data_IF_727010801341
#
_entry.id   IF_727010801341
#
_cell.length_a   1.000
_cell.length_b   1.000
_cell.length_c   1.000
_cell.angle_alpha   90.00
_cell.angle_beta   90.00
_cell.angle_gamma   90.00
#
_symmetry.space_group_name_H-M   'P 1'
#
loop_
_entity.id
_entity.type
_entity.pdbx_description
1 polymer ?
#
# COMPACT_ATOMS: atom_id res chain seq x y z
N UNK A 1 -6.83 5.05 -40.59
CA UNK A 1 -6.46 6.87 -40.84
C UNK A 1 -7.69 7.36 -40.10
N UNK A 2 -6.99 8.33 -38.79
CA UNK A 2 -7.89 8.60 -37.93
C UNK A 2 -8.86 10.24 -38.80
N UNK A 3 -9.85 9.61 -39.07
CA UNK A 3 -10.90 10.68 -39.74
C UNK A 3 -11.23 12.26 -38.63
N UNK A 4 -11.37 13.63 -39.24
CA UNK A 4 -12.35 14.80 -38.46
C UNK A 4 -12.93 13.78 -37.23
N UNK A 5 -13.53 14.68 -36.59
CA UNK A 5 -14.19 14.70 -35.37
C UNK A 5 -16.19 14.94 -35.67
N UNK A 6 -17.05 13.97 -36.05
CA UNK A 6 -18.47 13.70 -36.69
C UNK A 6 -19.06 15.04 -35.38
N UNK A 7 -18.31 15.86 -35.20
CA UNK A 7 -19.07 17.14 -34.33
C UNK A 7 -18.83 18.36 -35.24
N UNK A 8 -20.31 18.74 -35.63
CA UNK A 8 -20.29 19.86 -36.78
C UNK A 8 -19.23 20.99 -36.37
N UNK A 9 -18.95 21.79 -35.84
CA UNK A 9 -18.37 22.86 -35.15
C UNK A 9 -16.84 21.99 -34.03
N UNK A 10 -16.49 20.94 -34.63
CA UNK A 10 -14.90 20.61 -33.83
C UNK A 10 -14.25 20.11 -35.08
N UNK A 11 -13.11 20.72 -35.27
CA UNK A 11 -11.78 20.11 -36.58
C UNK A 11 -10.68 19.10 -35.46
N UNK A 12 -10.81 18.39 -34.38
CA UNK A 12 -10.30 17.95 -34.00
C UNK A 12 -10.14 16.62 -34.46
N UNK A 13 -8.91 16.01 -34.30
CA UNK A 13 -8.82 14.32 -34.94
C UNK A 13 -9.74 13.51 -34.05
N UNK A 14 -10.82 12.69 -34.98
CA UNK A 14 -11.37 11.49 -33.80
C UNK A 14 -10.27 10.73 -33.85
N UNK A 15 -11.02 9.83 -32.41
CA UNK A 15 -9.84 9.27 -31.56
C UNK A 15 -10.77 7.71 -31.68
N UNK A 16 -10.51 6.72 -32.77
CA UNK A 16 -11.02 5.50 -32.64
C UNK A 16 -12.64 5.19 -33.46
N UNK A 17 -13.22 3.99 -33.28
CA UNK A 17 -14.05 3.51 -34.65
C UNK A 17 -15.48 4.61 -34.15
N UNK A 18 -15.65 5.33 -33.16
CA UNK A 18 -16.71 6.20 -33.43
C UNK A 18 -16.74 7.17 -33.95
N UNK A 19 -15.73 7.92 -34.51
CA UNK A 19 -15.58 9.13 -35.52
C UNK A 19 -15.19 10.42 -34.97
N UNK A 20 -15.74 10.38 -33.34
CA UNK A 20 -15.63 11.27 -32.20
C UNK A 20 -13.94 11.79 -31.71
N UNK A 21 -13.67 12.92 -32.19
CA UNK A 21 -12.58 13.42 -30.54
C UNK A 21 -12.30 12.69 -29.89
N UNK A 22 -11.58 12.41 -29.04
CA UNK A 22 -11.75 12.30 -27.59
C UNK A 22 -12.36 12.62 -26.08
N UNK A 23 -12.79 14.07 -26.20
CA UNK A 23 -13.79 14.64 -25.98
C UNK A 23 -15.01 14.76 -26.41
N UNK A 24 -15.41 14.49 -27.29
CA UNK A 24 -16.75 14.44 -27.89
C UNK A 24 -16.95 12.96 -27.45
N UNK A 25 -16.22 12.06 -27.90
CA UNK A 25 -16.83 10.64 -27.50
C UNK A 25 -16.97 10.31 -25.80
N UNK A 26 -16.35 11.60 -25.15
CA UNK A 26 -16.44 10.78 -23.57
C UNK A 26 -17.76 11.51 -23.19
N UNK A 27 -18.45 12.82 -23.96
CA UNK A 27 -19.71 13.59 -23.94
C UNK A 27 -20.65 12.75 -23.91
N UNK A 28 -20.95 12.01 -25.70
CA UNK A 28 -21.47 11.17 -26.15
C UNK A 28 -22.12 10.17 -25.34
N UNK A 29 -20.62 9.28 -24.50
CA UNK A 29 -20.83 8.20 -23.62
C UNK A 29 -21.40 8.40 -22.55
N UNK A 30 -21.16 9.99 -21.97
CA UNK A 30 -21.79 10.09 -20.74
C UNK A 30 -23.24 11.02 -20.45
N UNK A 31 -23.65 10.91 -21.67
CA UNK A 31 -25.30 11.89 -22.34
C UNK A 31 -25.42 13.12 -22.20
N UNK A 32 -24.05 13.92 -22.07
CA UNK A 32 -23.98 15.10 -21.69
C UNK A 32 -24.21 16.07 -23.29
N UNK A 33 -24.67 17.33 -22.83
CA UNK A 33 -24.49 17.86 -24.19
C UNK A 33 -23.26 18.17 -25.18
N UNK A 34 -23.44 17.64 -26.32
CA UNK A 34 -22.92 17.56 -27.16
C UNK A 34 -22.73 19.27 -27.86
N UNK A 35 -22.92 20.10 -27.73
CA UNK A 35 -23.20 21.66 -28.61
C UNK A 35 -22.39 22.30 -27.64
N UNK A 36 -22.55 22.36 -25.93
CA UNK A 36 -21.71 22.98 -24.88
C UNK A 36 -20.41 23.41 -25.22
N UNK A 37 -19.75 24.20 -25.42
CA UNK A 37 -18.49 24.60 -25.76
C UNK A 37 -17.65 23.81 -24.97
N UNK A 38 -16.49 23.18 -25.84
CA UNK A 38 -14.98 21.76 -25.39
C UNK A 38 -14.36 22.92 -24.30
N UNK A 39 -14.53 22.68 -23.29
CA UNK A 39 -13.24 23.23 -22.15
C UNK A 39 -12.14 23.32 -22.50
N UNK A 40 -11.32 24.04 -23.71
CA UNK A 40 -10.10 24.22 -23.46
C UNK A 40 -9.61 24.05 -22.45
N UNK A 41 -8.30 23.35 -22.37
CA UNK A 41 -7.53 23.39 -20.84
C UNK A 41 -6.96 24.50 -21.00
N UNK A 42 -7.51 25.19 -19.83
CA UNK A 42 -6.50 26.74 -19.52
C UNK A 42 -5.01 26.47 -19.39
N UNK A 43 -4.78 27.28 -20.18
CA UNK A 43 -2.62 27.46 -20.40
C UNK A 43 -2.18 26.03 -19.04
N UNK A 44 -1.30 25.97 -19.77
CA UNK A 44 -0.31 25.15 -19.10
C UNK A 44 0.82 26.42 -19.07
N UNK A 45 0.86 26.86 -17.65
CA UNK A 45 2.25 27.89 -17.72
C UNK A 45 1.59 28.62 -16.27
N UNK A 46 0.31 29.20 -16.02
CA UNK A 46 0.13 29.99 -14.52
C UNK A 46 1.20 29.59 -13.44
N UNK A 47 1.85 30.53 -12.76
CA UNK A 47 2.92 30.68 -11.99
C UNK A 47 1.02 30.30 -10.33
N UNK A 48 1.86 29.65 -9.62
CA UNK A 48 0.93 30.18 -8.25
C UNK A 48 0.60 31.33 -7.64
N UNK A 49 -0.44 31.34 -7.18
CA UNK A 49 -1.14 32.41 -6.54
C UNK A 49 -0.47 32.87 -5.74
N UNK A 50 0.60 32.24 -4.68
CA UNK A 50 1.01 32.06 -3.48
C UNK A 50 2.10 33.42 -3.53
N UNK A 51 2.39 34.68 -3.12
CA UNK A 51 3.36 35.57 -3.76
C UNK A 51 4.88 35.02 -2.88
N UNK A 52 5.58 35.10 -3.93
CA UNK A 52 6.65 34.34 -4.02
C UNK A 52 7.29 33.16 -4.32
N UNK A 53 5.68 32.03 -5.30
CA UNK A 53 6.13 31.19 -5.71
C UNK A 53 5.93 30.86 -6.74
N UNK A 54 7.03 30.73 -7.73
CA UNK A 54 7.32 30.63 -9.06
C UNK A 54 6.89 29.30 -9.98
N UNK A 55 6.34 28.09 -8.65
CA UNK A 55 5.93 26.90 -8.99
C UNK A 55 4.57 26.86 -10.14
N UNK A 56 4.51 26.06 -11.12
CA UNK A 56 3.25 25.88 -11.98
C UNK A 56 2.16 25.66 -10.84
N UNK A 57 0.72 25.84 -11.27
CA UNK A 57 -0.24 25.75 -11.24
C UNK A 57 -0.92 24.77 -11.71
N UNK A 58 -1.42 24.14 -10.45
CA UNK A 58 -2.05 22.48 -10.56
C UNK A 58 -3.59 22.45 -10.30
N UNK A 59 -3.93 23.37 -9.57
CA UNK A 59 -5.40 23.48 -8.93
C UNK A 59 -5.54 24.82 -8.34
N UNK A 60 -7.11 24.87 -8.42
CA UNK A 60 -7.64 26.21 -7.80
C UNK A 60 -6.54 27.33 -7.48
N UNK A 61 -5.83 28.06 -8.96
CA UNK A 61 -4.82 28.97 -8.57
C UNK A 61 -3.40 28.56 -7.89
N UNK A 62 -3.78 27.30 -7.17
CA UNK A 62 -2.24 26.91 -6.55
C UNK A 62 -1.54 25.68 -7.16
N UNK A 63 -0.16 25.72 -6.85
CA UNK A 63 1.01 24.93 -7.10
C UNK A 63 0.63 23.68 -5.99
N UNK A 64 1.04 22.51 -6.50
CA UNK A 64 0.30 21.11 -5.48
C UNK A 64 0.82 21.42 -4.29
N UNK A 65 1.67 21.79 -3.71
CA UNK A 65 1.93 21.95 -2.51
C UNK A 65 1.14 23.13 -1.39
N UNK A 66 0.58 24.45 -2.11
CA UNK A 66 0.09 24.94 -1.91
C UNK A 66 -1.29 24.32 -2.10
N UNK A 67 -1.93 23.75 -3.11
CA UNK A 67 -3.18 23.12 -3.06
C UNK A 67 -3.45 22.74 -1.88
N UNK A 68 -2.30 21.62 -1.37
CA UNK A 68 -2.40 20.43 -0.11
C UNK A 68 -2.88 21.23 1.15
N UNK A 69 -2.01 22.10 1.68
CA UNK A 69 -1.77 22.58 2.43
C UNK A 69 -3.47 23.46 2.55
N UNK A 70 -4.07 24.61 1.31
CA UNK A 70 -5.27 25.26 1.25
C UNK A 70 -6.51 24.48 1.68
N UNK A 71 -6.25 22.66 1.37
CA UNK A 71 -7.54 21.57 1.39
C UNK A 71 -6.95 21.47 3.16
N UNK A 72 -6.17 21.24 3.71
CA UNK A 72 -6.06 21.06 5.46
C UNK A 72 -6.12 22.15 5.79
N UNK A 73 -6.59 23.16 5.44
CA UNK A 73 -6.86 24.63 5.90
C UNK A 73 -5.81 25.36 6.74
N UNK A 74 -4.36 24.89 6.62
CA UNK A 74 -3.26 25.36 6.79
C UNK A 74 -2.72 26.65 5.52
N UNK A 75 -1.92 27.74 6.70
CA UNK A 75 -1.83 29.10 6.22
C UNK A 75 -0.74 28.80 4.87
N UNK A 76 -0.31 29.46 3.83
CA UNK A 76 0.15 29.31 2.77
C UNK A 76 1.52 30.27 2.37
N UNK A 77 1.44 31.23 3.88
CA UNK A 77 2.04 32.15 4.01
C UNK A 77 3.57 31.70 4.24
N UNK A 78 3.88 30.54 5.13
CA UNK A 78 5.20 30.22 5.51
C UNK A 78 5.83 29.56 4.39
N UNK A 79 7.53 30.03 4.36
CA UNK A 79 8.15 29.79 3.36
C UNK A 79 7.98 28.16 2.89
N UNK A 80 7.89 27.22 2.27
CA UNK A 80 7.93 25.83 2.08
C UNK A 80 9.13 25.38 2.46
N UNK A 81 9.67 24.80 3.46
CA UNK A 81 11.06 24.38 3.52
C UNK A 81 11.51 24.11 2.21
N UNK A 82 12.56 24.56 1.31
CA UNK A 82 13.61 24.03 0.23
C UNK A 82 14.53 23.14 1.06
N UNK A 83 14.17 21.79 1.13
CA UNK A 83 15.51 21.01 1.52
C UNK A 83 16.27 21.22 0.44
N UNK A 84 16.98 22.56 0.18
CA UNK A 84 18.21 22.62 -0.79
C UNK A 84 19.54 22.32 0.15
N UNK A 85 19.63 21.25 0.86
CA UNK A 85 20.60 20.77 1.52
C UNK A 85 21.46 19.11 0.33
N UNK A 86 22.79 19.65 0.41
CA UNK A 86 23.40 19.04 -0.50
C UNK A 86 23.94 17.92 0.40
N UNK A 87 24.24 16.71 -0.28
CA UNK A 87 24.74 15.48 0.52
C UNK A 87 25.56 16.02 1.33
N UNK A 88 25.90 15.41 2.68
CA UNK A 88 27.45 15.41 3.50
C UNK A 88 28.70 14.78 3.27
N UNK A 89 28.07 13.80 1.90
CA UNK A 89 29.14 12.64 1.30
C UNK A 89 30.60 13.45 0.75
N UNK A 90 31.34 13.24 0.80
CA UNK A 90 32.79 14.14 0.10
C UNK A 90 32.47 13.84 -1.29
N UNK A 91 32.53 14.76 -2.12
CA UNK A 91 32.87 14.45 -3.58
C UNK A 91 31.36 14.51 -4.34
N UNK A 92 30.42 14.69 -3.14
CA UNK A 92 28.13 14.30 -4.04
C UNK A 92 27.39 15.70 -3.80
N UNK A 93 27.49 16.12 -4.61
CA UNK A 93 26.74 17.02 -4.84
C UNK A 93 25.11 16.88 -5.04
N UNK A 94 24.97 15.82 -5.07
CA UNK A 94 23.29 15.34 -5.05
C UNK A 94 22.33 16.23 -3.77
N UNK A 95 21.32 16.01 -4.15
CA UNK A 95 20.02 16.39 -2.82
C UNK A 95 20.15 15.95 -1.76
N UNK A 96 20.07 15.86 -0.51
CA UNK A 96 20.04 15.93 0.43
C UNK A 96 18.20 14.90 0.86
N UNK A 97 18.48 13.77 0.94
CA UNK A 97 16.78 12.86 1.29
C UNK A 97 17.37 12.89 2.25
N UNK A 98 17.81 12.28 3.40
CA UNK A 98 17.41 12.29 5.20
C UNK A 98 18.75 11.84 5.91
N UNK A 99 18.97 12.60 6.96
CA UNK A 99 20.14 12.40 7.78
C UNK A 99 21.43 12.75 7.63
N UNK A 100 21.16 13.87 6.57
CA UNK A 100 22.77 14.53 6.49
C UNK A 100 22.68 13.98 4.96
N UNK A 101 22.77 13.26 4.16
CA UNK A 101 22.98 11.67 3.23
C UNK A 101 21.57 12.11 1.77
N UNK A 102 22.29 11.97 0.44
CA UNK A 102 21.21 11.45 -0.27
C UNK A 102 20.89 10.19 -0.35
N UNK A 103 19.51 9.70 -0.79
CA UNK A 103 18.88 9.29 -0.74
C UNK A 103 19.95 7.57 -0.96
N UNK A 104 21.02 7.54 -1.83
CA UNK A 104 21.53 6.54 -2.24
C UNK A 104 23.27 6.44 -0.94
N UNK A 105 22.81 7.32 -0.23
CA UNK A 105 24.78 7.65 0.46
C UNK A 105 23.87 7.17 2.17
N UNK A 106 22.55 7.38 2.12
CA UNK A 106 21.49 6.89 3.52
C UNK A 106 21.21 5.21 3.24
N UNK A 107 21.13 4.94 2.44
CA UNK A 107 21.00 3.51 2.25
C UNK A 107 22.40 2.80 2.29
N UNK A 108 23.46 3.24 1.83
CA UNK A 108 24.71 2.46 2.09
C UNK A 108 25.55 2.50 3.32
N UNK A 109 24.90 3.73 3.73
CA UNK A 109 24.92 4.08 5.41
C UNK A 109 24.65 2.77 6.18
N UNK A 110 22.71 2.68 6.38
CA UNK A 110 22.23 2.03 6.88
C UNK A 110 22.86 0.60 6.60
N UNK A 111 22.91 -0.10 5.34
CA UNK A 111 23.19 -1.44 4.96
C UNK A 111 24.60 -1.87 5.24
N UNK A 112 25.58 -0.96 5.46
CA UNK A 112 27.00 -1.15 5.57
C UNK A 112 27.91 -1.19 4.07
N UNK A 113 27.46 -0.58 3.32
CA UNK A 113 27.94 -0.78 2.28
C UNK A 113 28.88 0.51 1.95
N UNK A 114 30.02 0.28 1.09
CA UNK A 114 31.31 1.22 0.79
C UNK A 114 30.90 2.64 0.29
N UNK A 115 31.42 3.60 1.02
CA UNK A 115 30.46 4.53 0.75
C UNK A 115 31.10 5.56 -0.44
N UNK A 116 32.57 5.48 -0.73
CA UNK A 116 33.24 6.23 -1.97
C UNK A 116 32.93 5.50 -3.18
N UNK A 117 31.87 3.96 -3.24
CA UNK A 117 32.15 3.62 -4.74
C UNK A 117 30.90 4.86 -5.34
N UNK A 118 30.89 4.97 -6.89
CA UNK A 118 30.61 5.76 -7.67
C UNK A 118 28.92 5.39 -7.43
N UNK A 119 28.40 6.18 -7.05
CA UNK A 119 26.85 5.87 -7.07
C UNK A 119 26.03 5.84 -8.58
N UNK A 120 25.77 4.36 -8.88
CA UNK A 120 25.04 4.13 -10.18
C UNK A 120 24.27 5.42 -10.72
N UNK A 121 24.33 6.30 -12.15
CA UNK A 121 23.59 7.58 -12.40
C UNK A 121 22.40 6.46 -13.00
N UNK A 122 21.00 7.31 -12.30
CA UNK A 122 19.37 6.88 -12.69
C UNK A 122 19.46 6.96 -14.35
N UNK A 123 19.59 6.09 -15.06
CA UNK A 123 19.62 5.84 -16.23
C UNK A 123 20.20 5.72 -17.21
N UNK A 124 21.39 5.47 -16.69
CA UNK A 124 22.72 4.60 -17.46
C UNK A 124 22.46 3.01 -17.73
N UNK A 125 21.27 2.38 -16.85
CA UNK A 125 21.34 1.17 -16.30
C UNK A 125 20.62 0.37 -17.29
N UNK A 126 20.71 0.03 -18.71
CA UNK A 126 20.21 -0.78 -19.05
C UNK A 126 20.05 -0.69 -20.41
N UNK A 127 21.27 -2.15 -21.18
CA UNK A 127 21.42 -2.32 -23.03
C UNK A 127 20.54 -1.97 -23.54
N UNK A 128 20.20 -1.92 -24.98
CA UNK A 128 18.96 -2.60 -25.55
C UNK A 128 18.08 -3.77 -25.00
N UNK A 129 16.83 -3.80 -25.51
CA UNK A 129 16.02 -5.02 -25.25
C UNK A 129 16.79 -6.27 -25.65
N UNK A 130 17.06 -7.34 -25.45
CA UNK A 130 17.51 -8.57 -25.20
C UNK A 130 16.15 -8.99 -26.17
N UNK A 131 15.53 -8.60 -27.00
CA UNK A 131 14.30 -8.99 -27.99
C UNK A 131 14.53 -8.82 -29.59
N UNK A 132 15.26 -9.74 -30.31
CA UNK A 132 15.43 -9.22 -31.66
C UNK A 132 14.47 -8.21 -32.24
N UNK A 133 15.08 -7.32 -32.89
CA UNK A 133 14.04 -6.34 -33.51
C UNK A 133 13.23 -4.78 -32.11
N UNK A 134 13.92 -4.85 -31.43
CA UNK A 134 13.41 -4.08 -29.97
C UNK A 134 14.81 -3.27 -30.28
N UNK A 135 14.53 -2.30 -29.99
CA UNK A 135 15.49 -0.81 -29.63
C UNK A 135 14.93 -0.03 -28.31
N UNK A 136 14.16 -0.51 -27.77
CA UNK A 136 13.27 0.01 -26.24
C UNK A 136 14.92 -0.40 -25.25
N UNK A 137 15.05 0.03 -24.57
CA UNK A 137 15.79 0.39 -23.52
C UNK A 137 15.48 -0.35 -22.69
N UNK A 138 16.34 -1.30 -21.74
CA UNK A 138 16.09 -2.57 -21.12
C UNK A 138 15.71 -1.81 -19.47
N UNK A 139 14.50 -2.48 -19.44
CA UNK A 139 14.16 -2.32 -17.58
C UNK A 139 14.70 -2.68 -16.62
N UNK A 140 14.57 -4.14 -17.05
CA UNK A 140 15.27 -5.24 -15.99
C UNK A 140 15.46 -6.58 -16.67
N UNK A 141 16.39 -7.68 -16.12
CA UNK A 141 16.85 -9.06 -17.18
C UNK A 141 16.93 -8.62 -18.05
N UNK A 142 17.33 -7.35 -18.68
CA UNK A 142 17.46 -7.48 -20.63
C UNK A 142 16.24 -6.56 -21.03
N UNK A 143 15.26 -7.23 -20.54
CA UNK A 143 14.18 -6.53 -21.07
C UNK A 143 13.28 -5.20 -20.89
N UNK A 144 12.65 -4.61 -22.60
CA UNK A 144 11.85 -3.76 -21.96
C UNK A 144 10.93 -3.67 -21.59
N UNK A 145 10.24 -2.89 -20.62
CA UNK A 145 9.10 -2.87 -19.54
C UNK A 145 8.08 -3.29 -20.57
N UNK A 146 7.58 -3.36 -21.71
CA UNK A 146 6.63 -4.34 -22.83
C UNK A 146 7.01 -5.52 -22.69
N UNK A 147 7.86 -6.05 -22.51
CA UNK A 147 8.73 -7.23 -22.83
C UNK A 147 9.12 -8.14 -21.34
N UNK A 148 9.36 -7.22 -20.67
CA UNK A 148 9.15 -7.48 -19.38
C UNK A 148 7.83 -8.31 -18.26
N UNK A 149 7.19 -6.94 -18.91
CA UNK A 149 5.73 -7.65 -18.24
C UNK A 149 5.08 -8.72 -19.14
N UNK A 150 5.41 -8.81 -19.91
CA UNK A 150 4.80 -9.98 -21.01
C UNK A 150 5.58 -10.99 -20.90
N UNK A 151 7.21 -11.67 -20.47
CA UNK A 151 7.68 -12.60 -20.27
C UNK A 151 7.57 -13.06 -18.59
N UNK A 152 7.03 -12.00 -17.81
CA UNK A 152 7.12 -12.11 -16.05
C UNK A 152 5.55 -11.53 -15.93
N UNK A 153 4.10 -12.15 -16.38
CA UNK A 153 3.08 -11.56 -15.86
C UNK A 153 2.87 -11.74 -14.65
N UNK A 154 2.08 -10.77 -13.72
CA UNK A 154 2.20 -11.15 -12.68
C UNK A 154 0.59 -11.75 -12.53
N UNK A 155 1.57 -13.26 -11.33
CA UNK A 155 0.37 -14.31 -10.55
C UNK A 155 -1.18 -13.38 -10.69
N UNK A 156 -2.28 -14.25 -11.37
CA UNK A 156 -3.52 -13.82 -11.10
C UNK A 156 -3.92 -13.90 -9.49
N UNK A 157 -3.51 -14.63 -8.96
CA UNK A 157 -3.64 -15.19 -7.00
C UNK A 157 -2.59 -14.66 -6.35
N UNK A 158 -1.94 -14.24 -6.64
CA UNK A 158 -0.80 -13.22 -5.92
C UNK A 158 -1.34 -12.01 -5.95
N UNK A 159 -2.24 -11.20 -7.27
CA UNK A 159 -3.04 -9.76 -7.13
C UNK A 159 -4.17 -9.97 -6.63
N UNK A 160 -4.82 -11.53 -6.55
CA UNK A 160 -6.27 -11.48 -5.92
C UNK A 160 -6.17 -11.61 -4.25
N UNK A 161 -4.92 -12.29 -3.93
CA UNK A 161 -4.19 -12.62 -2.36
C UNK A 161 -3.81 -10.90 -2.09
N UNK A 162 -2.91 -9.59 -2.83
CA UNK A 162 -3.04 -8.61 -2.41
C UNK A 162 -4.22 -7.59 -2.36
N UNK A 163 -5.01 -8.22 -3.70
CA UNK A 163 -6.13 -6.89 -2.95
C UNK A 163 -7.00 -7.30 -2.02
N UNK A 164 -7.36 -8.96 -1.52
CA UNK A 164 -8.45 -9.33 -0.51
C UNK A 164 -7.27 -8.33 0.41
N UNK A 165 -6.23 -8.65 1.16
CA UNK A 165 -5.68 -8.10 2.32
C UNK A 165 -6.02 -6.51 2.21
N UNK A 166 -5.56 -6.29 1.36
CA UNK A 166 -6.10 -4.80 1.33
C UNK A 166 -7.22 -4.06 1.62
N UNK A 167 -8.53 -5.11 0.88
CA UNK A 167 -10.07 -4.87 1.37
C UNK A 167 -10.23 -5.33 3.03
N UNK A 168 -9.31 -6.11 3.18
CA UNK A 168 -9.56 -7.00 4.41
C UNK A 168 -8.94 -5.77 5.71
N UNK A 169 -7.72 -5.23 5.46
CA UNK A 169 -7.53 -3.89 5.96
C UNK A 169 -8.39 -3.04 5.59
N UNK A 170 -8.66 -2.24 4.88
CA UNK A 170 -9.73 -1.38 4.64
C UNK A 170 -11.05 -1.64 5.61
N UNK A 171 -11.63 -2.86 5.63
CA UNK A 171 -12.88 -3.18 6.41
C UNK A 171 -12.51 -3.55 7.88
N UNK A 172 -11.63 -3.84 8.59
CA UNK A 172 -11.16 -3.77 9.68
C UNK A 172 -10.71 -2.28 10.41
N UNK A 173 -10.22 -1.71 9.37
CA UNK A 173 -10.09 0.01 10.23
C UNK A 173 -9.39 -0.23 11.12
N UNK A 174 -8.64 -0.80 11.79
CA UNK A 174 -7.94 -0.43 13.28
C UNK A 174 -7.36 0.80 12.66
N UNK A 175 -6.76 1.68 13.54
CA UNK A 175 -6.59 3.11 13.73
C UNK A 175 -4.91 2.60 14.58
N UNK A 176 -4.39 3.98 14.45
CA UNK A 176 -2.96 3.70 15.02
C UNK A 176 -3.50 3.65 16.31
N UNK A 177 -3.93 3.93 17.26
CA UNK A 177 -4.37 3.24 18.64
C UNK A 177 -4.56 1.98 18.64
N UNK A 178 -5.49 1.42 18.15
CA UNK A 178 -5.87 -0.57 18.01
C UNK A 178 -4.20 -0.61 18.07
N UNK A 179 -3.51 -0.48 17.20
CA UNK A 179 -2.18 -0.70 16.63
C UNK A 179 -1.33 -1.11 17.89
N UNK A 180 -1.09 0.09 18.26
CA UNK A 180 -0.54 0.21 19.61
C UNK A 180 -1.00 -0.71 20.10
N UNK A 181 -2.37 -0.57 21.00
CA UNK A 181 -2.72 -1.07 22.03
C UNK A 181 -2.35 -3.14 21.90
N UNK A 182 -2.46 -3.46 20.42
CA UNK A 182 -2.35 -4.18 19.90
C UNK A 182 -0.94 -5.08 20.41
N UNK A 183 -0.01 -3.85 20.20
CA UNK A 183 1.57 -4.40 20.40
C UNK A 183 1.71 -3.92 21.94
N UNK A 184 1.17 -3.64 22.82
CA UNK A 184 1.14 -3.51 24.19
C UNK A 184 0.41 -4.82 24.87
N UNK A 185 -0.07 -5.32 24.45
CA UNK A 185 -1.12 -6.35 24.84
C UNK A 185 -0.43 -7.72 25.00
N UNK A 186 -0.11 -7.73 23.45
CA UNK A 186 1.16 -8.58 23.40
C UNK A 186 2.51 -9.05 24.14
N UNK A 187 2.72 -7.62 24.70
CA UNK A 187 3.76 -8.00 25.24
C UNK A 187 3.06 -8.38 26.92
N UNK A 188 1.95 -7.62 27.00
CA UNK A 188 1.24 -8.25 28.52
C UNK A 188 0.64 -9.65 28.48
N UNK A 189 0.51 -10.45 27.55
CA UNK A 189 0.41 -11.68 27.70
C UNK A 189 1.55 -12.64 26.95
N UNK A 190 2.82 -12.14 27.00
CA UNK A 190 4.06 -12.81 26.37
C UNK A 190 4.11 -14.36 27.32
N UNK A 191 3.86 -14.03 28.76
CA UNK A 191 4.14 -15.54 29.63
C UNK A 191 2.76 -16.18 29.59
N UNK A 192 1.87 -15.34 29.27
CA UNK A 192 0.53 -16.71 29.27
C UNK A 192 0.85 -17.84 29.28
N UNK A 193 0.51 -18.91 29.82
CA UNK A 193 -0.27 -20.14 29.48
C UNK A 193 -1.00 -20.11 27.94
N UNK A 194 -1.10 -21.37 27.61
CA UNK A 194 -1.97 -21.66 25.99
C UNK A 194 -3.11 -21.58 26.14
N UNK A 195 -3.69 -20.73 25.74
CA UNK A 195 -5.61 -20.08 26.18
C UNK A 195 -6.33 -21.74 26.16
N UNK A 196 -5.82 -22.83 25.03
CA UNK A 196 -6.50 -24.12 25.15
C UNK A 196 -6.17 -24.81 25.95
N UNK A 197 -5.24 -24.78 26.19
CA UNK A 197 -5.04 -26.46 27.07
C UNK A 197 -4.42 -25.89 28.34
N UNK A 198 -3.55 -24.79 28.43
CA UNK A 198 -3.75 -23.72 30.00
C UNK A 198 -2.14 -24.41 30.11
N UNK A 199 -1.67 -25.21 29.18
CA UNK A 199 0.23 -25.82 29.59
C UNK A 199 1.05 -24.07 28.96
N UNK A 200 2.27 -24.49 29.85
CA UNK A 200 3.36 -23.07 29.76
C UNK A 200 4.54 -23.93 28.87
N UNK A 201 5.55 -22.97 28.01
CA UNK A 201 5.82 -23.17 27.21
C UNK A 201 6.18 -22.26 26.09
N UNK A 202 6.52 -22.51 25.26
CA UNK A 202 7.15 -21.80 23.92
C UNK A 202 5.84 -21.50 23.32
N UNK A 203 4.91 -20.37 22.81
CA UNK A 203 3.87 -19.95 22.93
C UNK A 203 3.95 -19.54 21.13
N UNK A 204 3.01 -19.69 20.90
CA UNK A 204 2.35 -18.48 19.70
C UNK A 204 1.22 -17.50 19.66
N UNK A 205 1.50 -16.25 18.96
CA UNK A 205 0.39 -15.31 19.24
C UNK A 205 -0.92 -16.08 18.22
N UNK A 206 -2.19 -16.69 18.77
CA UNK A 206 -3.06 -17.12 17.76
C UNK A 206 -4.34 -16.33 18.07
N UNK A 207 -5.39 -16.08 16.80
CA UNK A 207 -6.61 -15.37 16.77
C UNK A 207 -7.39 -16.01 17.32
N UNK A 208 -8.44 -15.40 18.08
CA UNK A 208 -9.59 -16.60 18.76
C UNK A 208 -10.59 -16.69 17.31
N UNK A 209 -11.10 -15.70 16.72
CA UNK A 209 -11.60 -15.90 15.38
C UNK A 209 -10.43 -16.09 14.56
N UNK A 210 -10.39 -16.64 13.65
CA UNK A 210 -9.53 -16.88 12.42
C UNK A 210 -9.65 -15.71 11.25
N UNK A 211 -8.37 -15.01 10.74
CA UNK A 211 -8.52 -13.94 9.85
C UNK A 211 -9.44 -14.58 8.57
N UNK A 212 -9.27 -15.62 8.34
CA UNK A 212 -10.23 -16.40 6.82
C UNK A 212 -11.44 -15.95 7.21
N UNK A 213 -11.75 -16.34 8.89
CA UNK A 213 -13.31 -15.70 9.08
C UNK A 213 -13.59 -14.33 9.42
N UNK A 214 -12.92 -13.51 9.36
CA UNK A 214 -13.18 -11.93 9.48
C UNK A 214 -12.06 -11.83 10.76
N UNK A 215 -11.75 -12.70 11.22
CA UNK A 215 -10.84 -12.40 12.51
C UNK A 215 -10.16 -10.86 12.16
N UNK A 216 -9.55 -10.18 13.35
CA UNK A 216 -8.40 -9.14 13.46
C UNK A 216 -7.34 -9.12 14.27
N UNK A 217 -6.62 -8.25 14.22
CA UNK A 217 -5.49 -8.15 14.69
C UNK A 217 -5.78 -7.23 16.21
N UNK A 218 -6.58 -6.95 16.42
CA UNK A 218 -7.21 -6.16 17.48
C UNK A 218 -7.06 -7.33 18.87
N UNK A 219 -6.18 -6.22 19.90
CA UNK A 219 -5.98 -7.00 21.14
C UNK A 219 -6.66 -7.96 21.24
N UNK A 220 -8.36 -7.74 21.88
CA UNK A 220 -9.32 -8.48 21.94
C UNK A 220 -9.48 -9.92 21.73
N UNK A 221 -8.65 -10.41 19.91
CA UNK A 221 -8.97 -11.39 19.26
C UNK A 221 -7.66 -11.88 19.60
N UNK A 222 -6.28 -11.51 20.23
CA UNK A 222 -5.65 -12.28 20.07
C UNK A 222 -5.29 -13.02 21.55
N UNK A 223 -4.58 -14.63 21.42
CA UNK A 223 -4.06 -15.08 22.94
C UNK A 223 -2.85 -15.62 22.69
N UNK A 224 -2.26 -16.29 23.23
CA UNK A 224 -1.33 -17.35 23.13
C UNK A 224 -1.55 -18.67 22.82
N UNK A 225 -1.02 -19.32 22.35
CA UNK A 225 -1.71 -21.17 22.12
C UNK A 225 -0.12 -21.96 21.63
N UNK A 226 0.06 -22.72 22.29
CA UNK A 226 0.91 -23.74 22.05
C UNK A 226 0.92 -24.31 20.56
N UNK A 227 2.11 -24.79 19.78
CA UNK A 227 2.17 -25.19 18.56
C UNK A 227 1.13 -26.35 18.20
N UNK A 228 0.83 -27.31 19.47
CA UNK A 228 -0.20 -28.52 19.39
C UNK A 228 -1.63 -27.87 19.09
N UNK A 229 -1.86 -26.89 20.05
CA UNK A 229 -3.16 -26.32 20.20
C UNK A 229 -3.65 -25.67 18.75
N UNK A 230 -2.47 -25.03 18.27
CA UNK A 230 -2.68 -23.49 16.95
C UNK A 230 -2.61 -24.46 15.74
N UNK A 231 -1.80 -25.28 15.79
CA UNK A 231 -2.09 -26.30 14.38
C UNK A 231 -3.37 -27.07 14.52
N UNK A 232 -4.00 -27.73 15.67
CA UNK A 232 -5.16 -28.29 15.58
C UNK A 232 -6.07 -27.28 15.36
N UNK A 233 -6.10 -25.99 15.93
CA UNK A 233 -7.21 -25.17 15.42
C UNK A 233 -6.95 -24.59 14.16
N UNK A 234 -6.28 -24.23 13.73
CA UNK A 234 -5.95 -24.01 12.18
C UNK A 234 -7.71 -23.03 11.84
N UNK A 235 -8.29 -23.09 11.28
CA UNK A 235 -9.41 -22.03 10.38
C UNK A 235 -10.22 -22.22 11.63
N UNK A 236 -10.40 -23.19 12.39
CA UNK A 236 -11.57 -22.97 13.60
C UNK A 236 -12.03 -21.91 14.21
N UNK A 237 -12.87 -21.62 14.67
CA UNK A 237 -13.55 -20.31 16.11
C UNK A 237 -12.96 -21.61 17.22
N UNK A 238 -12.63 -20.74 18.15
CA UNK A 238 -12.42 -20.88 19.32
C UNK A 238 -14.18 -21.89 20.23
N UNK A 239 -15.05 -21.46 19.59
CA UNK A 239 -16.08 -22.81 19.81
C UNK A 239 -16.04 -23.30 19.62
N UNK A 240 -15.85 -23.96 18.01
CA UNK A 240 -15.72 -24.82 16.89
C UNK A 240 -14.79 -25.86 17.83
N UNK A 241 -13.49 -25.29 18.12
CA UNK A 241 -12.76 -25.89 18.80
C UNK A 241 -13.02 -26.71 19.86
N UNK A 242 -13.37 -25.46 21.16
CA UNK A 242 -13.77 -26.18 22.21
C UNK A 242 -15.10 -27.26 22.10
N UNK A 243 -16.01 -27.38 20.76
CA UNK A 243 -16.67 -28.61 20.94
C UNK A 243 -16.26 -29.75 20.12
N UNK A 244 -15.29 -29.27 19.62
CA UNK A 244 -14.68 -30.81 18.70
C UNK A 244 -13.91 -31.20 19.59
N UNK A 245 -12.81 -30.85 20.63
CA UNK A 245 -11.82 -31.20 21.05
C UNK A 245 -11.75 -30.74 22.73
N UNK A 246 -12.61 -29.47 23.21
CA UNK A 246 -12.74 -29.14 24.60
C UNK A 246 -13.16 -30.68 25.43
N UNK A 247 -13.95 -30.65 25.71
CA UNK A 247 -14.60 -32.09 25.87
C UNK A 247 -13.59 -33.18 26.27
N UNK A 248 -13.14 -33.48 25.52
CA UNK A 248 -12.01 -35.11 25.58
C UNK A 248 -10.88 -34.54 26.07
N UNK A 249 -10.20 -33.46 25.96
CA UNK A 249 -9.23 -32.74 26.85
C UNK A 249 -9.29 -32.45 27.95
N UNK A 250 -10.64 -32.03 28.40
CA UNK A 250 -10.54 -31.67 29.91
C UNK A 250 -11.03 -33.24 30.26
N UNK A 251 -11.75 -34.01 29.99
CA UNK A 251 -12.29 -35.08 30.68
C UNK A 251 -10.43 -35.83 31.08
N UNK A 252 -9.78 -35.91 30.58
CA UNK A 252 -8.24 -36.40 30.33
C UNK A 252 -7.73 -35.76 31.61
N UNK A 253 -7.50 -34.46 31.48
CA UNK A 253 -6.82 -33.50 32.40
C UNK A 253 -7.38 -33.06 33.67
N UNK A 254 -8.80 -33.12 33.87
CA UNK A 254 -9.65 -32.39 35.12
C UNK A 254 -10.97 -32.80 35.39
N UNK A 255 -11.06 -34.33 35.24
CA UNK A 255 -11.96 -35.38 35.54
C UNK A 255 -13.05 -34.59 36.77
N UNK A 256 -12.81 -33.72 37.74
CA UNK A 256 -14.18 -33.60 38.75
C UNK A 256 -14.54 -31.82 38.52
N UNK A 257 -14.26 -31.49 36.93
CA UNK A 257 -15.03 -30.26 37.03
C UNK A 257 -16.02 -30.06 35.22
N UNK A 258 -16.90 -29.38 35.28
CA UNK A 258 -17.90 -29.97 34.40
C UNK A 258 -17.67 -28.67 33.44
N UNK A 259 -17.87 -29.19 32.09
CA UNK A 259 -17.28 -28.16 30.37
C UNK A 259 -18.64 -27.14 30.10
N UNK A 260 -19.19 -26.86 31.61
CA UNK A 260 -19.92 -26.11 31.59
C UNK A 260 -19.64 -24.68 32.14
N UNK A 261 -18.41 -24.94 32.85
CA UNK A 261 -17.59 -23.91 33.44
C UNK A 261 -16.59 -23.49 32.87
N UNK A 262 -16.34 -24.03 31.55
CA UNK A 262 -15.13 -23.75 30.70
C UNK A 262 -15.54 -22.52 29.63
N UNK A 263 -16.88 -22.73 29.21
CA UNK A 263 -17.33 -21.92 28.39
C UNK A 263 -17.48 -20.13 29.15
N UNK A 264 -17.41 -20.03 29.97
CA UNK A 264 -17.98 -18.79 31.03
C UNK A 264 -16.56 -18.42 31.44
N UNK A 265 -15.40 -18.67 31.85
CA UNK A 265 -14.61 -18.45 32.15
C UNK A 265 -13.57 -18.21 30.89
N UNK A 266 -13.51 -18.19 29.62
CA UNK A 266 -12.91 -17.80 28.96
C UNK A 266 -13.29 -17.23 27.73
N UNK A 267 -14.77 -16.18 27.73
CA UNK A 267 -15.13 -15.86 26.80
C UNK A 267 -15.20 -14.89 27.21
N UNK A 268 -14.75 -14.45 28.80
CA UNK A 268 -14.61 -12.93 29.33
C UNK A 268 -12.87 -12.40 29.21
#
# INVERSE_FOLDING_TARGET
MNGSCKHDTCDRVANGSRGYCKAHYLRWHKGQDMNAPLLTRQSVGATCSVDGCSKPRKAKGYCDTHYARHKAGLSALPPIRSHNRVCEHDGCDRPHGSKGYCHAHYKRAKTGLPMHEPIRVRGEGGGACSVEGCDDPAHGKGLCRTHYGRAYPRSPEANRAKLSRRRHRAVVRMTVEDRALSVEYRRAIEHDSCYYCGRSGVMHDDHKLPLSLGGTDHWYNLCRACSDCNLRKGTMTVVEWVVQYGAWWWEQNYPESSALTMIEKRVH
#
